data_IF_363464964628
#
_entry.id   IF_363464964628
#
_cell.length_a   1.000
_cell.length_b   1.000
_cell.length_c   1.000
_cell.angle_alpha   90.00
_cell.angle_beta   90.00
_cell.angle_gamma   90.00
#
_symmetry.space_group_name_H-M   'P 1'
#
loop_
_entity.id
_entity.type
_entity.pdbx_description
1 polymer ?
#
# COMPACT_ATOMS: atom_id res chain seq x y z
N UNK A 1 21.25 -27.40 -32.18
CA UNK A 1 20.06 -26.38 -31.82
C UNK A 1 18.95 -26.94 -31.41
N UNK A 2 18.34 -27.02 -30.07
CA UNK A 2 17.65 -27.65 -29.70
C UNK A 2 16.47 -26.83 -29.37
N UNK A 3 15.43 -26.96 -29.83
CA UNK A 3 13.73 -26.40 -29.86
C UNK A 3 13.25 -25.82 -28.56
N UNK A 4 13.21 -24.88 -27.90
CA UNK A 4 12.72 -24.84 -26.46
C UNK A 4 10.84 -25.15 -26.96
N UNK A 5 10.68 -26.11 -25.63
CA UNK A 5 9.95 -26.84 -25.06
C UNK A 5 8.88 -25.70 -24.41
N UNK A 6 7.56 -25.40 -25.10
CA UNK A 6 6.60 -24.47 -24.75
C UNK A 6 5.50 -25.31 -23.72
N UNK A 7 5.51 -25.32 -22.83
CA UNK A 7 4.66 -25.93 -22.12
C UNK A 7 3.49 -25.41 -21.43
N UNK A 8 2.44 -25.67 -22.48
CA UNK A 8 0.66 -25.22 -22.20
C UNK A 8 0.54 -25.24 -20.98
N UNK A 9 -0.31 -24.34 -20.60
CA UNK A 9 -1.38 -24.14 -19.47
C UNK A 9 -2.41 -24.70 -19.97
N UNK A 10 -3.47 -25.38 -19.38
CA UNK A 10 -4.77 -25.93 -19.51
C UNK A 10 -5.88 -25.50 -18.82
N UNK A 11 -6.34 -24.89 -19.35
CA UNK A 11 -7.89 -23.71 -18.95
C UNK A 11 -8.68 -25.40 -18.85
N UNK A 12 -9.28 -25.57 -17.50
CA UNK A 12 -10.33 -26.72 -17.55
C UNK A 12 -11.69 -25.43 -17.50
N UNK A 13 -12.40 -25.62 -18.89
CA UNK A 13 -13.68 -24.58 -18.96
C UNK A 13 -15.22 -25.49 -18.69
N UNK A 14 -15.86 -25.31 -17.99
CA UNK A 14 -17.19 -25.46 -18.31
C UNK A 14 -17.93 -25.24 -19.41
N UNK A 15 -19.33 -26.26 -19.66
CA UNK A 15 -19.54 -26.44 -20.38
C UNK A 15 -21.00 -24.66 -20.99
N UNK A 16 -21.08 -25.17 -22.37
CA UNK A 16 -21.39 -23.96 -22.73
C UNK A 16 -22.65 -23.44 -22.68
N UNK A 17 -23.13 -22.64 -21.98
CA UNK A 17 -24.74 -22.00 -21.72
C UNK A 17 -24.52 -20.48 -22.70
N UNK A 18 -25.49 -20.35 -23.00
CA UNK A 18 -25.75 -19.06 -23.60
C UNK A 18 -25.41 -17.22 -22.92
N UNK A 19 -25.53 -16.12 -23.61
CA UNK A 19 -25.23 -14.92 -23.50
C UNK A 19 -24.70 -14.06 -22.36
N UNK A 20 -23.27 -13.80 -22.53
CA UNK A 20 -21.73 -13.14 -21.91
C UNK A 20 -21.21 -12.04 -22.57
N UNK A 21 -21.61 -10.94 -22.97
CA UNK A 21 -20.89 -9.82 -23.66
C UNK A 21 -20.86 -8.46 -23.04
N UNK A 22 -22.00 -8.32 -22.19
CA UNK A 22 -21.92 -6.90 -21.46
C UNK A 22 -21.11 -7.29 -20.32
N UNK A 23 -21.93 -8.31 -19.40
CA UNK A 23 -21.40 -8.38 -17.86
C UNK A 23 -20.01 -9.43 -17.53
N UNK A 24 -19.54 -9.64 -18.90
CA UNK A 24 -17.78 -9.96 -18.60
C UNK A 24 -17.03 -9.13 -18.67
N UNK A 25 -17.62 -7.77 -19.63
CA UNK A 25 -16.38 -6.67 -19.66
C UNK A 25 -16.22 -5.90 -18.35
N UNK A 26 -17.45 -5.80 -17.47
CA UNK A 26 -17.02 -5.24 -16.39
C UNK A 26 -16.58 -5.90 -15.27
N UNK A 27 -16.10 -7.00 -15.57
CA UNK A 27 -15.60 -7.87 -14.24
C UNK A 27 -14.22 -8.62 -14.42
N UNK A 28 -14.19 -8.27 -16.07
CA UNK A 28 -12.43 -8.69 -16.34
C UNK A 28 -11.45 -8.70 -15.18
N UNK A 29 -10.53 -9.24 -14.77
CA UNK A 29 -9.27 -9.08 -14.49
C UNK A 29 -8.02 -9.51 -15.10
N UNK A 30 -7.18 -8.74 -15.34
CA UNK A 30 -5.95 -8.79 -16.19
C UNK A 30 -5.03 -9.19 -15.17
N UNK A 31 -4.79 -10.99 -14.92
CA UNK A 31 -3.88 -11.35 -13.74
C UNK A 31 -2.22 -11.72 -14.29
N UNK A 32 -1.03 -11.03 -13.77
CA UNK A 32 0.11 -11.43 -13.67
C UNK A 32 0.66 -12.64 -12.89
N UNK A 33 0.68 -14.37 -13.03
CA UNK A 33 1.63 -14.91 -12.30
C UNK A 33 2.69 -15.11 -13.12
N UNK A 34 3.91 -15.23 -12.10
CA UNK A 34 5.11 -15.96 -12.80
C UNK A 34 5.63 -15.17 -13.67
N UNK A 35 5.22 -14.01 -13.90
CA UNK A 35 5.58 -13.20 -15.55
C UNK A 35 4.77 -13.39 -16.74
N UNK A 36 3.73 -14.12 -16.35
CA UNK A 36 2.69 -14.33 -17.32
C UNK A 36 1.35 -13.80 -17.18
N UNK A 37 1.05 -13.13 -18.15
CA UNK A 37 -0.45 -12.22 -18.46
C UNK A 37 -1.20 -12.85 -18.12
N UNK A 38 -2.47 -12.86 -18.01
CA UNK A 38 -3.65 -13.37 -18.73
C UNK A 38 -5.08 -12.91 -18.02
N UNK A 39 -6.12 -12.91 -19.14
CA UNK A 39 -7.34 -12.33 -18.67
C UNK A 39 -8.03 -13.13 -18.22
N UNK A 40 -8.88 -13.07 -17.19
CA UNK A 40 -10.24 -14.02 -16.42
C UNK A 40 -11.03 -13.24 -16.16
N UNK A 41 -12.46 -14.26 -16.32
CA UNK A 41 -13.59 -13.51 -16.08
C UNK A 41 -14.29 -14.50 -14.69
N UNK A 42 -14.06 -15.55 -14.83
CA UNK A 42 -14.30 -16.80 -14.43
C UNK A 42 -13.32 -18.22 -14.49
N UNK A 43 -13.49 -18.84 -13.36
CA UNK A 43 -12.62 -19.89 -13.27
C UNK A 43 -11.20 -20.13 -12.01
N UNK A 44 -10.16 -20.88 -12.30
CA UNK A 44 -8.91 -20.78 -11.59
C UNK A 44 -7.83 -20.89 -12.62
N UNK A 45 -6.58 -20.31 -12.41
CA UNK A 45 -5.07 -19.99 -13.14
C UNK A 45 -4.32 -20.83 -12.25
N UNK A 46 -3.55 -21.82 -12.59
CA UNK A 46 -2.74 -22.31 -11.37
C UNK A 46 -1.38 -22.02 -11.73
N UNK A 47 -0.78 -21.49 -10.76
CA UNK A 47 0.73 -20.94 -10.50
C UNK A 47 1.56 -22.54 -10.19
N UNK A 48 2.35 -22.44 -10.56
CA UNK A 48 3.99 -23.07 -10.50
C UNK A 48 3.83 -23.84 -8.62
N UNK A 49 3.53 -22.55 -7.49
CA UNK A 49 3.28 -22.88 -6.15
C UNK A 49 2.02 -22.55 -5.48
N UNK A 50 0.22 -22.22 -6.20
CA UNK A 50 -0.63 -22.00 -5.87
C UNK A 50 -1.61 -21.51 -7.05
N UNK A 51 -2.50 -20.60 -6.42
CA UNK A 51 -3.93 -20.50 -7.36
C UNK A 51 -4.35 -18.70 -7.31
N UNK A 52 -4.69 -19.03 -8.66
CA UNK A 52 -5.48 -17.67 -8.42
C UNK A 52 -7.32 -17.83 -9.03
N UNK A 53 -8.19 -17.80 -8.04
CA UNK A 53 -9.62 -18.26 -8.48
C UNK A 53 -10.36 -16.88 -8.12
N UNK A 54 -11.11 -16.80 -9.46
CA UNK A 54 -12.30 -15.92 -9.13
C UNK A 54 -13.59 -16.66 -8.40
N UNK A 55 -13.98 -16.04 -7.62
CA UNK A 55 -14.64 -16.84 -6.32
C UNK A 55 -16.23 -16.32 -6.43
N UNK A 56 -16.56 -15.30 -7.41
CA UNK A 56 -17.94 -14.34 -8.40
C UNK A 56 -17.37 -13.35 -8.59
N UNK A 57 -18.61 -13.09 -9.95
CA UNK A 57 -18.22 -11.88 -10.67
C UNK A 57 -17.11 -10.34 -9.57
N UNK A 58 -16.77 -10.29 -10.50
CA UNK A 58 -15.42 -9.11 -9.78
C UNK A 58 -14.76 -9.14 -8.82
N UNK A 59 -14.95 -10.65 -8.09
CA UNK A 59 -14.16 -10.87 -6.86
C UNK A 59 -13.13 -12.59 -6.90
N UNK A 60 -11.77 -11.95 -6.84
CA UNK A 60 -10.52 -12.95 -6.50
C UNK A 60 -10.40 -13.02 -5.69
N UNK A 61 -9.37 -14.37 -5.71
CA UNK A 61 -8.32 -14.95 -4.58
C UNK A 61 -7.31 -15.64 -5.03
N UNK A 62 -5.97 -15.30 -5.01
CA UNK A 62 -4.85 -14.94 -4.84
C UNK A 62 -4.24 -15.91 -3.82
N UNK A 63 -3.84 -17.29 -3.94
CA UNK A 63 -3.18 -18.11 -2.45
C UNK A 63 -1.87 -18.41 -2.91
N UNK A 64 -0.91 -18.61 -2.00
CA UNK A 64 0.54 -19.37 -2.27
C UNK A 64 1.10 -18.90 -3.18
N UNK A 65 1.20 -17.43 -3.71
CA UNK A 65 2.08 -17.26 -5.06
C UNK A 65 3.12 -16.53 -5.03
N UNK A 66 4.48 -16.97 -5.79
CA UNK A 66 5.32 -16.16 -5.60
C UNK A 66 5.30 -15.29 -5.70
N UNK A 67 4.74 -14.44 -6.85
CA UNK A 67 4.56 -13.44 -7.78
C UNK A 67 3.24 -13.09 -7.88
N UNK A 68 2.12 -12.04 -7.72
CA UNK A 68 0.96 -11.83 -8.33
C UNK A 68 0.69 -10.71 -8.85
N UNK A 69 -0.35 -9.95 -9.74
CA UNK A 69 -0.47 -9.07 -9.92
C UNK A 69 -2.41 -9.09 -10.91
N UNK A 70 -2.40 -7.88 -10.01
CA UNK A 70 -3.97 -8.48 -10.29
C UNK A 70 -4.74 -6.94 -10.46
N UNK A 71 -5.39 -6.72 -12.02
CA UNK A 71 -5.89 -5.45 -12.01
C UNK A 71 -7.31 -5.72 -12.48
N UNK A 72 -7.77 -4.42 -12.29
CA UNK A 72 -9.44 -4.25 -12.93
C UNK A 72 -10.41 -5.10 -11.72
N UNK A 73 -11.52 -5.92 -12.70
CA UNK A 73 -12.66 -6.38 -11.86
C UNK A 73 -13.28 -5.62 -11.36
N UNK A 74 -13.73 -4.65 -11.71
CA UNK A 74 -15.06 -3.70 -11.67
C UNK A 74 -15.09 -3.35 -10.57
N UNK A 75 -14.39 -2.94 -9.58
CA UNK A 75 -14.69 -2.05 -8.68
C UNK A 75 -15.05 -3.02 -7.38
N UNK A 76 -15.11 -4.71 -7.42
CA UNK A 76 -14.94 -5.52 -6.16
C UNK A 76 -13.87 -6.20 -5.58
N UNK A 77 -13.81 -7.31 -4.84
CA UNK A 77 -12.58 -7.36 -3.91
C UNK A 77 -11.65 -8.54 -4.50
N UNK A 78 -10.60 -8.30 -3.89
CA UNK A 78 -9.35 -9.10 -4.20
C UNK A 78 -8.45 -9.25 -3.13
N UNK A 79 -8.60 -10.84 -2.98
CA UNK A 79 -7.94 -11.37 -1.83
C UNK A 79 -6.26 -11.97 -1.91
N UNK A 80 -5.18 -11.43 -1.18
CA UNK A 80 -4.31 -12.37 -1.56
C UNK A 80 -4.03 -13.61 0.15
N UNK A 81 -3.34 -14.12 -0.29
CA UNK A 81 -3.04 -15.10 0.68
C UNK A 81 -1.52 -15.71 0.91
N UNK A 82 -1.01 -15.68 1.50
CA UNK A 82 0.74 -16.21 1.98
C UNK A 82 1.58 -16.24 0.69
N UNK A 83 0.97 -15.36 -0.09
CA UNK A 83 1.82 -14.37 -1.44
C UNK A 83 3.22 -14.39 -1.15
N UNK A 84 3.97 -14.32 -1.97
CA UNK A 84 5.91 -13.76 -1.73
C UNK A 84 5.37 -11.85 -1.79
N UNK A 85 5.51 -11.62 -3.23
CA UNK A 85 4.96 -10.23 -3.17
C UNK A 85 3.58 -10.40 -4.20
N UNK A 86 2.34 -9.43 -3.75
CA UNK A 86 1.18 -9.43 -4.13
C UNK A 86 0.91 -7.57 -4.45
N UNK A 87 0.35 -7.85 -5.68
CA UNK A 87 0.26 -6.16 -6.19
C UNK A 87 -1.85 -6.24 -6.28
N UNK A 88 -2.14 -5.44 -6.17
CA UNK A 88 -3.32 -4.57 -6.49
C UNK A 88 -3.51 -3.62 -7.33
N UNK A 89 -4.20 -3.20 -8.93
CA UNK A 89 -4.18 -2.32 -9.48
C UNK A 89 -5.85 -1.95 -9.68
N UNK A 90 -6.02 -0.56 -9.56
CA UNK A 90 -7.39 -0.50 -10.28
C UNK A 90 -8.64 -1.55 -9.55
N UNK A 91 -8.64 -2.13 -8.01
CA UNK A 91 -9.51 -2.80 -7.98
C UNK A 91 -10.67 -1.50 -6.84
N UNK A 92 -11.56 -2.20 -6.47
CA UNK A 92 -12.28 -1.85 -5.44
C UNK A 92 -11.49 -1.54 -4.06
N UNK A 93 -11.45 -3.47 -3.72
CA UNK A 93 -11.04 -3.22 -2.40
C UNK A 93 -10.18 -4.55 -2.48
N UNK A 94 -8.85 -4.54 -1.96
CA UNK A 94 -7.85 -5.27 -1.58
C UNK A 94 -7.25 -5.80 -0.45
N UNK A 95 -7.01 -7.42 -0.24
CA UNK A 95 -7.15 -7.75 1.33
C UNK A 95 -5.48 -8.15 1.17
N UNK A 96 -4.62 -8.26 1.75
CA UNK A 96 -3.65 -9.11 2.25
C UNK A 96 -3.15 -9.60 3.61
N UNK A 97 -3.26 -11.04 3.16
CA UNK A 97 -2.63 -11.81 4.87
C UNK A 97 -1.64 -12.23 4.45
N UNK A 98 -0.71 -12.23 4.97
CA UNK A 98 0.39 -12.97 5.60
C UNK A 98 1.32 -12.59 4.34
N UNK A 99 1.77 -11.81 3.27
CA UNK A 99 2.17 -11.37 2.23
C UNK A 99 3.32 -11.15 2.19
N UNK A 100 4.52 -11.31 1.79
CA UNK A 100 5.96 -10.67 1.67
C UNK A 100 6.05 -9.24 1.37
N UNK A 101 5.88 -8.63 0.15
CA UNK A 101 6.07 -7.90 -0.18
C UNK A 101 4.36 -7.53 -0.76
N UNK A 102 3.56 -6.10 -0.46
CA UNK A 102 2.17 -5.79 -0.71
C UNK A 102 2.50 -4.15 -1.97
N UNK A 103 2.09 -4.38 -2.75
CA UNK A 103 2.01 -3.21 -3.73
C UNK A 103 0.43 -2.93 -3.84
N UNK A 104 -0.34 -1.62 -3.76
CA UNK A 104 -1.21 -1.09 -4.17
C UNK A 104 -1.47 0.18 -5.11
N UNK A 105 -2.24 -0.05 -6.02
CA UNK A 105 -2.21 1.59 -6.86
C UNK A 105 -3.95 1.76 -7.28
N UNK A 106 -4.41 2.60 -6.69
CA UNK A 106 -5.96 3.35 -6.93
C UNK A 106 -7.19 2.12 -6.39
N UNK A 107 -7.03 2.18 -5.09
CA UNK A 107 -8.08 0.64 -4.38
C UNK A 107 -8.96 1.66 -2.89
N UNK A 108 -10.20 1.60 -3.24
CA UNK A 108 -10.92 2.25 -2.17
C UNK A 108 -10.81 1.76 -0.86
N UNK A 109 -10.63 0.66 -0.23
CA UNK A 109 -10.01 -0.16 0.85
C UNK A 109 -8.84 -1.07 0.67
N UNK A 110 -8.18 -1.16 1.05
CA UNK A 110 -7.20 -1.66 1.46
C UNK A 110 -6.40 -2.14 2.93
N UNK A 111 -6.53 -4.12 3.38
CA UNK A 111 -6.52 -3.96 4.45
C UNK A 111 -5.28 -5.15 4.55
N UNK A 112 -4.10 -5.00 5.74
CA UNK A 112 -3.07 -5.52 5.57
C UNK A 112 -2.92 -6.08 6.48
N UNK A 113 -2.79 -7.33 6.88
CA UNK A 113 -3.01 -7.98 8.46
C UNK A 113 -1.43 -8.38 9.00
N UNK A 114 -0.09 -8.75 7.55
CA UNK A 114 0.61 -9.29 8.15
C UNK A 114 1.80 -8.78 6.66
N UNK A 115 2.53 -7.67 6.56
CA UNK A 115 3.43 -7.42 5.71
C UNK A 115 4.75 -7.46 6.32
N UNK A 116 5.95 -7.68 4.92
CA UNK A 116 7.23 -7.29 4.94
C UNK A 116 7.51 -5.84 4.98
N UNK A 117 6.89 -5.61 3.79
CA UNK A 117 6.90 -4.22 3.09
C UNK A 117 5.47 -3.50 2.62
N UNK A 118 5.13 -2.98 2.95
CA UNK A 118 3.79 -2.10 1.94
C UNK A 118 4.11 -0.82 1.22
N UNK A 119 3.66 -0.91 -0.22
CA UNK A 119 3.58 0.34 -0.53
C UNK A 119 2.12 0.98 -1.31
N UNK A 120 1.33 1.85 -0.44
CA UNK A 120 0.39 2.13 -1.41
C UNK A 120 0.25 3.83 -1.56
N UNK A 121 -0.38 3.61 -3.05
CA UNK A 121 -0.74 4.75 -3.68
C UNK A 121 -2.40 5.10 -3.79
N UNK A 122 -2.90 6.51 -3.52
CA UNK A 122 -4.23 6.31 -4.20
C UNK A 122 -5.28 5.61 -3.80
N UNK A 123 -4.92 5.10 -2.10
CA UNK A 123 -5.83 4.19 -1.55
C UNK A 123 -6.92 5.11 -0.59
N UNK A 124 -8.32 4.66 -0.49
CA UNK A 124 -9.45 5.60 0.07
C UNK A 124 -8.93 5.45 1.52
N UNK A 125 -9.40 4.37 1.73
CA UNK A 125 -8.97 3.80 3.37
C UNK A 125 -7.81 2.47 3.37
N UNK A 126 -7.08 2.34 4.07
CA UNK A 126 -5.57 2.10 4.44
C UNK A 126 -5.80 1.00 5.86
N UNK A 127 -5.96 0.34 6.13
CA UNK A 127 -5.93 -0.27 7.30
C UNK A 127 -4.79 -1.64 7.42
N UNK A 128 -3.78 -1.18 8.16
CA UNK A 128 -2.33 -1.90 8.79
C UNK A 128 -2.47 -2.72 10.34
N UNK A 129 -2.41 -3.91 10.56
CA UNK A 129 -1.99 -4.50 11.55
C UNK A 129 -0.87 -4.41 11.54
N UNK A 130 -0.21 -5.55 10.97
CA UNK A 130 1.77 -5.55 11.30
C UNK A 130 2.30 -5.27 10.17
N UNK A 131 3.26 -4.74 9.84
CA UNK A 131 4.25 -3.98 8.63
C UNK A 131 5.90 -4.04 9.13
N UNK A 132 7.04 -4.54 8.35
CA UNK A 132 8.08 -3.95 8.99
C UNK A 132 8.01 -2.06 8.69
N UNK A 133 7.86 -2.06 6.96
CA UNK A 133 8.00 -0.56 6.05
C UNK A 133 6.57 -0.40 5.51
N UNK A 134 6.02 0.45 5.48
CA UNK A 134 4.84 0.96 5.05
C UNK A 134 5.06 2.44 4.40
N UNK A 135 5.03 2.38 3.34
CA UNK A 135 5.00 4.33 2.61
C UNK A 135 3.33 3.91 1.73
N UNK A 136 3.09 5.19 2.13
CA UNK A 136 1.67 5.41 2.18
C UNK A 136 1.29 7.11 1.31
N UNK A 137 1.26 6.94 0.37
CA UNK A 137 0.78 8.59 -0.49
C UNK A 137 -0.84 8.47 -0.92
N UNK A 138 -1.19 9.44 -1.27
CA UNK A 138 -2.46 10.18 -1.31
C UNK A 138 -3.90 9.27 -0.80
N UNK A 139 -4.28 9.78 -0.07
CA UNK A 139 -5.77 8.62 0.78
C UNK A 139 -6.35 9.33 1.48
N UNK A 140 -7.58 8.76 2.12
CA UNK A 140 -8.37 9.44 2.85
C UNK A 140 -8.04 9.20 4.55
N UNK A 141 -8.07 8.00 4.54
CA UNK A 141 -7.64 7.50 5.90
C UNK A 141 -6.98 6.40 5.77
N UNK A 142 -5.84 6.31 6.72
CA UNK A 142 -4.85 5.56 7.40
C UNK A 142 -5.07 5.18 9.14
N UNK A 143 -5.23 3.67 9.29
CA UNK A 143 -4.92 3.14 10.61
C UNK A 143 -3.70 2.42 10.10
N UNK A 144 -2.32 2.47 11.07
CA UNK A 144 -1.60 1.48 11.39
C UNK A 144 -1.60 1.06 12.93
N UNK A 145 -1.39 -0.29 13.12
CA UNK A 145 -1.35 -0.49 14.57
C UNK A 145 0.07 -0.83 15.16
N UNK A 146 0.91 -1.70 14.16
CA UNK A 146 1.95 -1.77 14.13
C UNK A 146 3.25 -1.92 13.18
N UNK A 147 3.89 -1.08 13.47
CA UNK A 147 5.10 -0.61 12.02
C UNK A 147 6.09 -0.42 12.68
N UNK A 148 7.66 -0.91 12.21
CA UNK A 148 8.75 -0.57 12.14
C UNK A 148 8.93 0.59 12.12
N UNK A 149 8.55 1.02 10.64
CA UNK A 149 8.76 2.77 10.05
C UNK A 149 7.12 2.64 8.70
N UNK A 150 6.62 3.56 9.38
CA UNK A 150 5.53 4.57 8.56
C UNK A 150 6.15 5.70 8.01
N UNK A 151 5.54 5.52 6.92
CA UNK A 151 6.11 7.31 5.70
C UNK A 151 4.88 7.46 5.31
N UNK A 152 4.12 8.08 5.53
CA UNK A 152 2.80 8.75 4.92
C UNK A 152 2.97 10.63 4.70
N UNK A 153 2.13 10.28 3.37
CA UNK A 153 2.07 11.99 2.34
C UNK A 153 0.92 11.64 2.24
N UNK A 154 0.01 13.14 2.31
CA UNK A 154 -0.95 13.41 1.26
C UNK A 154 -2.27 12.45 1.94
N UNK A 155 -2.52 12.38 3.46
CA UNK A 155 -3.78 11.79 4.06
C UNK A 155 -4.35 12.76 4.60
N UNK A 156 -5.86 12.73 4.70
CA UNK A 156 -6.48 13.26 5.58
C UNK A 156 -6.91 13.04 6.90
N UNK A 157 -6.30 11.63 7.27
CA UNK A 157 -6.45 11.39 8.57
C UNK A 157 -5.31 10.34 8.67
N UNK A 158 -4.54 10.19 9.87
CA UNK A 158 -3.82 9.52 9.87
C UNK A 158 -3.57 8.91 12.05
N UNK A 159 -3.87 7.83 11.77
CA UNK A 159 -3.47 7.21 12.86
C UNK A 159 -2.73 6.04 13.27
N UNK A 160 -1.59 6.31 14.13
CA UNK A 160 -0.37 5.19 13.81
C UNK A 160 -0.32 5.01 15.31
N UNK A 161 -0.08 3.62 15.76
CA UNK A 161 0.60 2.77 17.12
C UNK A 161 1.68 2.14 17.16
N UNK A 162 2.19 2.26 17.89
CA UNK A 162 3.08 1.39 18.02
C UNK A 162 4.48 1.48 17.28
N UNK A 163 4.93 2.32 16.66
CA UNK A 163 5.52 2.09 15.48
C UNK A 163 6.71 2.81 15.96
N UNK A 164 7.97 2.33 15.91
CA UNK A 164 9.68 2.41 15.85
C UNK A 164 9.90 3.60 15.25
N UNK A 165 9.65 4.06 14.36
CA UNK A 165 9.85 5.50 13.47
C UNK A 165 8.34 6.18 12.57
N UNK A 166 7.79 7.03 12.67
CA UNK A 166 6.83 7.64 11.99
C UNK A 166 7.58 8.78 11.15
N UNK A 167 7.22 8.97 9.61
CA UNK A 167 7.56 10.05 8.85
C UNK A 167 5.96 10.46 8.47
N UNK A 168 5.03 11.35 8.95
CA UNK A 168 4.30 12.03 8.12
C UNK A 168 4.13 13.33 7.37
N UNK A 169 3.49 13.47 6.30
CA UNK A 169 3.95 14.58 5.48
C UNK A 169 2.47 15.11 5.03
N UNK A 170 1.95 16.58 5.02
CA UNK A 170 0.58 16.79 4.51
C UNK A 170 -0.45 16.15 4.88
N UNK A 171 -0.53 16.02 6.03
CA UNK A 171 -1.75 15.82 6.63
C UNK A 171 -2.56 16.21 7.12
N UNK A 172 -4.06 16.18 7.11
CA UNK A 172 -5.20 16.95 7.81
C UNK A 172 -4.91 16.68 9.33
N UNK A 173 -4.72 15.30 10.01
CA UNK A 173 -4.97 14.98 10.81
C UNK A 173 -3.58 14.02 11.35
N UNK A 174 -3.10 14.31 12.31
CA UNK A 174 -2.02 12.94 12.70
C UNK A 174 -2.37 12.88 14.55
N UNK A 175 -2.64 11.43 14.77
CA UNK A 175 -2.64 10.81 15.66
C UNK A 175 -1.69 9.95 15.96
N UNK A 176 -0.82 9.96 17.10
CA UNK A 176 0.35 8.83 17.47
C UNK A 176 0.10 8.28 18.37
N UNK A 177 0.30 6.95 18.59
CA UNK A 177 0.17 6.36 20.40
C UNK A 177 1.48 5.15 20.44
N UNK A 178 2.03 5.35 21.26
CA UNK A 178 3.16 4.49 21.76
C UNK A 178 4.20 4.47 20.83
N UNK A 179 4.39 5.61 20.43
CA UNK A 179 5.60 5.37 18.90
C UNK A 179 7.05 6.00 19.56
N UNK A 180 7.88 5.66 19.12
CA UNK A 180 9.58 5.47 19.65
C UNK A 180 9.85 7.37 18.97
N UNK A 181 9.63 7.56 17.69
CA UNK A 181 10.11 8.20 16.79
C UNK A 181 9.52 8.80 15.93
N UNK A 182 8.56 10.13 15.89
CA UNK A 182 7.79 10.75 15.31
C UNK A 182 8.09 11.74 14.45
N UNK A 183 8.78 11.99 13.52
CA UNK A 183 8.60 13.25 12.43
C UNK A 183 7.45 13.88 12.01
N UNK A 184 6.71 14.71 11.86
CA UNK A 184 5.53 15.69 11.34
C UNK A 184 5.96 16.65 10.69
N UNK A 185 5.58 16.93 9.26
CA UNK A 185 5.43 18.15 8.59
C UNK A 185 4.09 18.67 8.26
N UNK A 186 3.96 20.05 8.00
CA UNK A 186 2.70 20.16 7.51
C UNK A 186 1.80 19.52 7.42
N UNK A 187 1.45 19.28 8.60
CA UNK A 187 0.08 18.30 8.98
C UNK A 187 -0.90 19.53 9.77
N UNK A 188 -2.22 19.69 9.49
CA UNK A 188 -3.16 20.30 10.43
C UNK A 188 -3.19 20.35 11.70
N UNK A 189 -3.27 19.27 11.92
CA UNK A 189 -3.05 18.92 13.30
C UNK A 189 -2.33 17.77 14.31
N UNK A 190 -1.69 17.74 14.84
CA UNK A 190 -1.04 16.48 15.58
C UNK A 190 -1.18 16.24 16.98
N UNK A 191 -1.46 15.37 17.43
CA UNK A 191 -1.86 14.39 18.64
C UNK A 191 -1.16 13.40 18.84
N UNK A 192 -0.90 13.14 20.07
CA UNK A 192 -0.33 11.96 20.67
C UNK A 192 0.21 11.79 21.95
N UNK A 193 0.46 10.80 22.40
CA UNK A 193 0.64 10.17 23.92
C UNK A 193 1.36 9.26 23.85
N UNK A 194 2.35 9.18 24.78
CA UNK A 194 3.65 7.93 24.98
C UNK A 194 4.84 8.04 24.41
N UNK A 195 4.47 9.17 23.11
CA UNK A 195 5.65 8.93 22.59
C UNK A 195 7.50 9.09 22.72
N UNK A 196 8.26 8.50 22.34
CA UNK A 196 9.70 9.22 22.92
C UNK A 196 10.14 10.48 22.49
N UNK A 197 9.93 10.71 21.28
CA UNK A 197 10.41 11.92 20.31
C UNK A 197 9.34 12.47 19.20
N UNK A 198 8.67 13.91 19.87
CA UNK A 198 7.98 14.46 18.53
C UNK A 198 8.82 15.73 17.67
N UNK A 199 9.32 15.48 16.53
CA UNK A 199 9.38 16.44 15.83
C UNK A 199 8.32 16.98 14.81
N UNK A 200 8.29 18.37 15.10
CA UNK A 200 7.05 19.16 14.32
C UNK A 200 7.29 20.27 13.79
N UNK A 201 6.90 20.01 11.78
CA UNK A 201 7.63 21.36 11.59
C UNK A 201 6.20 21.85 10.42
N UNK A 202 5.81 23.10 10.84
CA UNK A 202 4.73 23.75 9.86
C UNK A 202 3.01 23.32 9.88
N UNK A 203 3.61 22.65 11.50
CA UNK A 203 2.16 22.30 11.59
C UNK A 203 1.07 23.08 11.75
N UNK A 204 -0.31 23.07 12.18
CA UNK A 204 -1.02 24.03 12.81
C UNK A 204 -1.29 24.15 14.41
N UNK A 205 -1.94 22.70 14.52
CA UNK A 205 -2.01 22.75 15.93
C UNK A 205 -0.80 21.21 16.65
N UNK A 206 -0.43 21.38 17.85
CA UNK A 206 0.24 20.02 18.49
C UNK A 206 -0.22 19.67 19.74
N UNK A 207 -0.78 18.78 19.96
CA UNK A 207 -1.43 18.07 21.41
C UNK A 207 -0.84 16.59 21.76
N UNK A 208 0.56 16.81 21.90
CA UNK A 208 1.31 15.67 22.56
C UNK A 208 1.17 15.65 24.20
N UNK A 209 1.34 14.61 24.76
CA UNK A 209 1.35 13.94 26.01
C UNK A 209 2.86 13.43 26.63
N UNK A 210 3.37 12.90 27.51
CA UNK A 210 4.27 12.26 27.50
C UNK A 210 5.25 11.69 26.20
N UNK A 211 6.13 13.07 26.03
CA UNK A 211 6.89 12.73 24.95
C UNK A 211 7.69 14.20 24.92
N UNK A 212 8.99 13.96 24.68
CA UNK A 212 9.96 15.53 24.15
C UNK A 212 9.54 15.90 23.16
N UNK A 213 9.07 17.01 22.95
CA UNK A 213 8.55 18.06 21.62
C UNK A 213 9.59 18.81 21.49
N UNK A 214 9.57 18.48 20.07
CA UNK A 214 10.71 19.21 19.27
C UNK A 214 10.08 20.10 17.62
N UNK A 215 9.82 21.78 17.99
CA UNK A 215 8.96 22.30 16.87
C UNK A 215 9.82 23.39 16.33
N UNK A 216 9.90 23.47 14.99
CA UNK A 216 10.81 23.87 14.08
C UNK A 216 10.51 24.58 13.49
N UNK A 217 10.42 25.68 13.64
CA UNK A 217 9.48 26.93 12.22
C UNK A 217 10.32 26.61 11.35
N UNK A 218 9.55 26.74 9.90
CA UNK A 218 10.25 26.80 8.35
C UNK A 218 10.89 27.15 8.00
N UNK A 219 11.27 28.50 8.19
CA UNK A 219 12.63 29.49 8.21
C UNK A 219 13.61 28.72 8.48
N UNK A 220 13.82 28.25 9.40
CA UNK A 220 15.03 27.45 9.83
C UNK A 220 15.54 26.31 9.05
N UNK A 221 14.62 25.65 8.15
CA UNK A 221 14.99 24.59 7.66
C UNK A 221 15.60 25.00 6.21
N UNK A 222 15.27 26.22 5.34
CA UNK A 222 15.74 26.52 4.06
C UNK A 222 16.50 27.19 4.36
N UNK A 223 17.32 27.75 5.86
CA UNK A 223 18.67 28.66 5.44
C UNK A 223 19.48 27.76 5.73
N UNK A 224 19.14 26.51 6.23
CA UNK A 224 20.56 25.11 6.45
C UNK A 224 20.57 24.55 4.83
N UNK A 225 19.55 24.92 3.89
CA UNK A 225 20.45 24.25 2.34
C UNK A 225 20.57 25.37 1.47
N UNK A 226 21.06 26.82 1.93
CA UNK A 226 21.35 27.68 0.93
C UNK A 226 23.11 27.91 1.21
N UNK A 227 23.57 27.18 2.21
CA UNK A 227 25.03 27.00 2.52
C UNK A 227 25.50 26.63 0.97
N UNK A 228 25.82 26.57 0.05
CA UNK A 228 26.82 26.63 -1.01
C UNK A 228 26.95 27.96 -1.46
N UNK A 229 28.71 28.28 -0.98
CA UNK A 229 29.44 29.31 -1.84
C UNK A 229 29.40 28.99 -3.27
N UNK A 230 29.19 29.44 -4.15
CA UNK A 230 30.05 29.28 -5.88
C UNK A 230 31.49 30.14 -5.53
N UNK A 231 31.91 28.92 -6.27
CA UNK A 231 33.26 28.94 -6.20
C UNK A 231 33.46 29.62 -7.91
N UNK A 232 33.30 31.00 -7.90
CA UNK A 232 34.09 31.80 -9.29
C UNK A 232 35.35 32.90 -8.86
N UNK A 233 36.22 31.90 -9.67
CA UNK A 233 37.51 32.83 -9.77
C UNK A 233 38.69 31.56 -10.61
N UNK A 234 38.85 31.59 -12.16
CA UNK A 234 39.80 32.57 -12.27
C UNK A 234 40.92 33.09 -11.48
N UNK A 235 41.77 32.25 -12.25
CA UNK A 235 42.98 32.18 -13.22
C UNK A 235 43.79 31.53 -13.51
#
# INVERSE_FOLDING_TARGET
MASPHHIAMELVGPKPGGSSSAVAVHHMFVVVVDGVETDIHEGTLQGSLGKVTVTSPGNLSADGLRSVVVRGGGGGAVVFTLCGDAAAEGVGSASFVQCGATRVDGAREVSVSRCRSLDAEQAGKVTVERCREARLRGGGLLRATRCRRADVESFGEVRLARCKGVRADWCGSLEVQMCRAVDASRCGAVSGDRCRRVNVAGCGSVAVTHAVVKTVEEEQLQSQQTVSPQSSGSE
#
